data_IF_647631398198
#
_entry.id   IF_647631398198
#
_cell.length_a   1.000
_cell.length_b   1.000
_cell.length_c   1.000
_cell.angle_alpha   90.00
_cell.angle_beta   90.00
_cell.angle_gamma   90.00
#
_symmetry.space_group_name_H-M   'P 1'
#
loop_
_entity.id
_entity.type
_entity.pdbx_description
1 polymer ?
#
# COMPACT_ATOMS: atom_id res chain seq x y z
N UNK A 1 12.33 2.31 -35.42
CA UNK A 1 11.53 1.94 -33.71
C UNK A 1 12.68 2.63 -33.16
N UNK A 2 11.30 3.52 -32.47
CA UNK A 2 12.04 4.18 -31.54
C UNK A 2 12.03 3.57 -29.99
N UNK A 3 13.06 3.23 -29.92
CA UNK A 3 13.58 2.35 -28.09
C UNK A 3 13.23 3.52 -26.78
N UNK A 4 13.03 3.47 -26.00
CA UNK A 4 13.50 4.32 -24.59
C UNK A 4 14.02 3.29 -23.41
N UNK A 5 15.14 3.59 -23.15
CA UNK A 5 15.77 3.43 -21.98
C UNK A 5 16.07 3.74 -21.09
N UNK A 6 15.94 3.44 -19.50
CA UNK A 6 15.60 3.48 -18.48
C UNK A 6 16.98 2.86 -17.09
N UNK A 7 17.49 3.93 -16.74
CA UNK A 7 18.81 2.81 -16.17
C UNK A 7 18.63 3.37 -14.12
N UNK A 8 17.74 2.72 -13.19
CA UNK A 8 18.35 3.35 -12.00
C UNK A 8 18.52 2.49 -10.77
N UNK A 9 18.38 2.32 -9.79
CA UNK A 9 18.36 1.72 -8.50
C UNK A 9 17.13 1.87 -8.41
N UNK A 10 16.43 0.13 -7.62
CA UNK A 10 15.06 -0.17 -7.63
C UNK A 10 14.32 0.09 -6.63
N UNK A 11 14.11 1.82 -6.53
CA UNK A 11 13.64 2.15 -5.19
C UNK A 11 12.13 2.36 -5.20
N UNK A 12 11.62 1.57 -4.27
CA UNK A 12 10.06 0.98 -4.01
C UNK A 12 9.38 0.91 -5.29
N UNK A 13 7.86 0.88 -4.63
CA UNK A 13 6.91 0.16 -5.72
C UNK A 13 5.76 1.46 -6.02
N UNK A 14 6.87 2.85 -6.71
CA UNK A 14 6.68 3.59 -7.57
C UNK A 14 6.54 3.05 -9.21
N UNK A 15 6.52 4.43 -9.84
CA UNK A 15 6.02 4.31 -11.60
C UNK A 15 6.99 3.03 -12.01
N UNK A 16 8.01 2.85 -11.21
CA UNK A 16 9.20 1.83 -12.16
C UNK A 16 8.81 0.72 -12.13
N UNK A 17 8.34 0.26 -10.96
CA UNK A 17 7.35 -0.77 -10.40
C UNK A 17 6.29 -1.17 -11.36
N UNK A 18 5.46 -0.21 -11.22
CA UNK A 18 4.21 -0.24 -12.14
C UNK A 18 4.40 -0.34 -13.55
N UNK A 19 5.82 0.35 -13.92
CA UNK A 19 5.49 0.37 -15.37
C UNK A 19 6.83 -1.30 -16.07
N UNK A 20 7.17 -2.06 -14.98
CA UNK A 20 8.02 -2.49 -15.47
C UNK A 20 8.10 -4.07 -14.70
N UNK A 21 7.86 -3.44 -13.26
CA UNK A 21 7.95 -4.53 -12.26
C UNK A 21 7.00 -5.15 -11.73
N UNK A 22 5.60 -5.03 -11.83
CA UNK A 22 4.61 -5.81 -11.40
C UNK A 22 4.38 -6.68 -11.71
N UNK A 23 3.31 -7.46 -11.80
CA UNK A 23 3.11 -8.81 -12.35
C UNK A 23 2.44 -8.29 -13.91
N UNK A 24 1.53 -7.54 -13.51
CA UNK A 24 0.61 -6.94 -14.78
C UNK A 24 1.73 -6.31 -16.03
N UNK A 25 2.75 -5.90 -15.13
CA UNK A 25 3.71 -4.78 -16.37
C UNK A 25 4.65 -6.18 -17.09
N UNK A 26 4.93 -7.60 -16.33
CA UNK A 26 5.33 -8.72 -16.94
C UNK A 26 4.29 -9.25 -17.86
N UNK A 27 3.34 -9.50 -18.36
CA UNK A 27 2.67 -9.59 -19.41
C UNK A 27 2.55 -8.76 -20.77
N UNK A 28 3.33 -7.61 -20.40
CA UNK A 28 3.35 -6.24 -21.84
C UNK A 28 4.57 -7.02 -22.76
N UNK A 29 4.79 -7.12 -23.85
CA UNK A 29 5.23 -7.06 -24.59
C UNK A 29 6.12 -5.86 -25.28
N UNK A 30 5.63 -4.65 -25.16
CA UNK A 30 5.92 -3.61 -25.29
C UNK A 30 7.67 -3.11 -24.58
N UNK A 31 7.88 -3.58 -23.99
CA UNK A 31 8.78 -3.55 -22.02
C UNK A 31 9.48 -5.07 -21.93
N UNK A 32 10.42 -4.24 -21.31
CA UNK A 32 11.01 -5.33 -20.65
C UNK A 32 12.09 -4.70 -19.52
N UNK A 33 12.17 -5.78 -18.25
CA UNK A 33 12.71 -5.05 -17.11
C UNK A 33 14.49 -6.33 -17.12
N UNK A 34 15.40 -5.71 -17.33
CA UNK A 34 17.00 -6.35 -16.89
C UNK A 34 17.44 -5.93 -15.62
N UNK A 35 17.47 -6.86 -14.96
CA UNK A 35 17.93 -6.83 -13.40
C UNK A 35 19.39 -6.88 -13.43
N UNK A 36 19.98 -6.50 -12.90
CA UNK A 36 21.78 -6.59 -13.06
C UNK A 36 21.63 -6.23 -11.17
N UNK A 37 22.34 -7.23 -10.85
CA UNK A 37 23.13 -7.38 -9.47
C UNK A 37 24.41 -6.54 -9.39
N UNK A 38 24.80 -6.09 -8.17
CA UNK A 38 26.09 -5.40 -7.93
C UNK A 38 27.07 -6.49 -7.63
N UNK A 39 26.67 -7.77 -7.84
CA UNK A 39 27.63 -8.88 -7.93
C UNK A 39 27.84 -9.80 -9.11
N UNK A 40 26.94 -9.10 -10.15
CA UNK A 40 27.08 -9.38 -11.31
C UNK A 40 28.22 -8.47 -11.95
N UNK A 41 29.18 -7.69 -11.19
CA UNK A 41 29.81 -6.83 -11.83
C UNK A 41 31.84 -6.71 -11.59
N UNK A 42 31.73 -7.79 -12.69
CA UNK A 42 33.56 -7.93 -12.57
C UNK A 42 34.57 -7.22 -11.68
N UNK A 43 34.35 -5.91 -12.26
CA UNK A 43 35.30 -4.57 -12.25
C UNK A 43 35.05 -4.07 -10.69
N UNK A 44 34.05 -4.73 -9.71
CA UNK A 44 34.48 -3.86 -8.33
C UNK A 44 35.80 -4.25 -7.28
N UNK A 45 35.93 -3.10 -6.83
CA UNK A 45 36.91 -3.98 -5.48
C UNK A 45 36.46 -4.68 -4.56
N UNK A 46 37.09 -5.96 -4.22
CA UNK A 46 37.24 -7.04 -3.59
C UNK A 46 36.27 -6.73 -2.28
N UNK A 47 36.60 -5.06 -1.73
CA UNK A 47 35.92 -4.99 -0.03
C UNK A 47 34.51 -4.25 -0.65
N UNK A 48 34.01 -3.63 -2.01
CA UNK A 48 33.12 -2.89 -2.03
C UNK A 48 32.17 -3.87 -1.92
N UNK A 49 31.56 -4.70 -1.59
CA UNK A 49 30.19 -5.56 -1.27
C UNK A 49 30.52 -5.25 1.00
N UNK A 50 31.42 -5.45 0.91
CA UNK A 50 31.81 -5.54 2.74
C UNK A 50 31.56 -4.28 3.19
N UNK A 51 32.10 -3.42 2.18
CA UNK A 51 31.65 -2.01 2.88
C UNK A 51 30.15 -0.87 2.76
N UNK A 52 29.41 -1.94 1.57
CA UNK A 52 28.00 -1.50 1.42
C UNK A 52 27.09 -2.37 2.94
N UNK A 53 28.01 -3.53 2.84
CA UNK A 53 27.24 -4.31 4.36
C UNK A 53 27.33 -3.52 5.77
N UNK A 54 28.25 -3.07 5.78
CA UNK A 54 28.56 -2.78 7.01
C UNK A 54 27.95 -0.86 6.94
N UNK A 55 27.74 -0.22 6.17
CA UNK A 55 27.24 0.99 6.08
C UNK A 55 25.64 1.13 6.17
N UNK A 56 24.62 0.41 5.46
CA UNK A 56 23.94 0.27 4.88
C UNK A 56 22.37 -0.57 5.75
N UNK A 57 21.79 -0.15 5.85
CA UNK A 57 20.46 -1.37 6.71
C UNK A 57 20.22 -2.28 5.32
N UNK A 58 19.46 -3.41 5.73
CA UNK A 58 19.19 -4.63 4.89
C UNK A 58 18.48 -4.20 4.36
N UNK A 59 17.37 -3.66 4.08
CA UNK A 59 16.27 -2.86 3.30
C UNK A 59 16.86 -2.21 1.62
N UNK A 60 18.38 -1.52 2.52
CA UNK A 60 18.77 -0.75 1.27
C UNK A 60 19.63 -1.58 0.65
N UNK A 61 20.55 -2.56 1.49
CA UNK A 61 21.12 -3.92 0.84
C UNK A 61 20.51 -4.33 -0.66
N UNK A 62 19.12 -4.79 -0.44
CA UNK A 62 18.02 -5.27 -1.21
C UNK A 62 18.48 -4.92 -2.40
N UNK A 63 17.95 -3.49 -2.40
CA UNK A 63 17.83 -2.91 -3.77
C UNK A 63 19.21 -2.87 -4.17
N UNK A 64 20.39 -2.50 -3.47
CA UNK A 64 21.72 -2.27 -4.03
C UNK A 64 22.44 -3.52 -4.74
N UNK A 65 22.61 -4.13 -3.51
CA UNK A 65 23.10 -5.65 -4.08
C UNK A 65 22.28 -6.36 -5.07
N UNK A 66 21.33 -6.84 -4.85
CA UNK A 66 20.01 -7.53 -5.53
C UNK A 66 19.41 -6.90 -7.10
N UNK A 67 19.21 -5.81 -7.02
CA UNK A 67 18.45 -5.19 -7.86
C UNK A 67 16.99 -5.12 -7.74
N UNK A 68 16.39 -5.34 -6.29
CA UNK A 68 15.15 -5.92 -6.03
C UNK A 68 14.38 -4.79 -5.62
N UNK A 69 12.93 -4.67 -6.12
CA UNK A 69 12.42 -3.05 -5.62
C UNK A 69 12.05 -3.48 -4.03
N UNK A 70 12.53 -2.88 -3.37
CA UNK A 70 12.24 -2.74 -2.07
C UNK A 70 11.91 -1.23 -1.58
N UNK A 71 11.23 -0.98 -0.51
CA UNK A 71 10.76 0.55 0.34
C UNK A 71 12.00 0.69 1.00
N UNK A 72 12.74 1.93 0.52
CA UNK A 72 13.96 2.27 0.71
C UNK A 72 13.41 3.68 2.15
N UNK A 73 12.73 4.17 2.15
CA UNK A 73 12.24 4.58 2.73
C UNK A 73 12.38 4.25 4.39
N UNK A 74 13.23 5.43 4.69
CA UNK A 74 13.56 5.91 6.29
C UNK A 74 12.61 5.94 7.29
N UNK A 75 12.24 5.66 7.82
CA UNK A 75 10.58 5.96 8.39
C UNK A 75 9.40 5.36 8.38
N UNK A 76 9.35 3.86 7.72
CA UNK A 76 8.77 2.87 7.55
C UNK A 76 7.79 2.32 8.62
N UNK A 77 6.60 3.20 9.35
CA UNK A 77 6.00 2.99 10.38
C UNK A 77 5.73 1.48 10.07
N UNK A 78 6.10 0.87 9.46
CA UNK A 78 5.62 -1.00 9.57
C UNK A 78 6.57 -1.75 9.17
N UNK A 79 8.26 -1.13 9.94
CA UNK A 79 8.87 -2.17 9.76
C UNK A 79 9.03 -3.84 9.49
N UNK A 80 8.02 -4.04 9.80
CA UNK A 80 7.99 -5.71 10.28
C UNK A 80 7.00 -5.91 9.25
N UNK A 81 6.44 -5.09 7.94
CA UNK A 81 5.37 -5.58 6.71
C UNK A 81 6.94 -6.56 5.82
N UNK A 82 6.39 -7.48 5.38
CA UNK A 82 6.93 -8.30 4.43
C UNK A 82 5.82 -9.35 3.66
N UNK A 83 5.88 -8.52 2.10
CA UNK A 83 4.85 -9.13 1.01
C UNK A 83 4.68 -10.36 1.22
N UNK A 84 5.75 -10.90 1.14
CA UNK A 84 5.37 -12.49 0.55
C UNK A 84 5.02 -13.23 2.02
N UNK A 85 4.84 -12.79 3.09
CA UNK A 85 3.95 -13.17 4.17
C UNK A 85 2.84 -12.40 4.58
N UNK A 86 2.66 -11.08 4.30
CA UNK A 86 1.27 -10.25 4.63
C UNK A 86 0.49 -9.86 3.30
N UNK A 87 1.12 -9.72 2.53
CA UNK A 87 0.04 -10.10 1.56
C UNK A 87 -0.49 -11.28 0.66
N UNK A 88 -1.93 -11.50 0.38
CA UNK A 88 -2.49 -12.26 0.38
C UNK A 88 -3.10 -12.26 -1.39
N UNK A 89 -3.64 -13.01 -2.36
CA UNK A 89 -3.30 -12.73 -3.75
C UNK A 89 -5.05 -12.75 -3.62
N UNK A 90 -5.86 -13.46 -2.66
CA UNK A 90 -7.29 -13.69 -2.78
C UNK A 90 -8.02 -13.12 -2.13
N UNK A 91 -8.90 -12.76 -2.26
CA UNK A 91 -10.09 -12.12 -1.69
C UNK A 91 -10.74 -12.97 -0.89
N UNK A 92 -11.08 -12.29 0.60
CA UNK A 92 -11.61 -12.98 1.53
C UNK A 92 -13.21 -13.35 1.32
N UNK A 93 -13.38 -14.51 1.60
CA UNK A 93 -15.21 -14.57 1.71
C UNK A 93 -15.93 -13.67 2.64
N UNK A 94 -16.90 -12.80 2.60
CA UNK A 94 -17.32 -11.88 3.50
C UNK A 94 -18.95 -11.81 3.63
N UNK A 95 -19.26 -13.04 2.94
CA UNK A 95 -20.50 -13.24 2.98
C UNK A 95 -21.19 -13.89 4.45
N UNK A 96 -22.06 -13.08 4.62
CA UNK A 96 -22.40 -12.87 6.29
C UNK A 96 -21.79 -12.53 7.15
N UNK A 97 -20.09 -11.68 6.92
CA UNK A 97 -19.51 -11.75 7.78
C UNK A 97 -19.77 -10.29 8.38
N UNK A 98 -19.32 -10.02 9.44
CA UNK A 98 -18.93 -8.40 9.69
C UNK A 98 -17.64 -7.74 9.74
N UNK A 99 -18.16 -6.70 8.83
CA UNK A 99 -16.86 -5.84 8.31
C UNK A 99 -16.35 -5.02 9.63
N UNK A 100 -14.97 -4.65 9.38
CA UNK A 100 -14.21 -3.68 10.51
C UNK A 100 -13.90 -2.47 9.59
N UNK A 101 -14.52 -1.05 9.41
CA UNK A 101 -14.07 -0.08 8.69
C UNK A 101 -13.38 0.97 9.34
N UNK A 102 -12.07 0.85 8.91
CA UNK A 102 -11.46 2.65 9.43
C UNK A 102 -11.43 3.43 8.62
N UNK A 103 -11.59 4.88 9.27
CA UNK A 103 -12.09 5.73 8.91
C UNK A 103 -11.43 6.84 8.91
N UNK A 104 -10.37 7.72 8.25
CA UNK A 104 -9.61 8.70 8.36
C UNK A 104 -10.21 10.09 7.80
N UNK A 105 -10.95 10.93 8.76
CA UNK A 105 -11.77 12.20 8.05
C UNK A 105 -10.33 12.92 7.61
N UNK A 106 -10.60 13.80 6.30
CA UNK A 106 -9.60 14.72 5.95
C UNK A 106 -10.83 15.81 4.67
N UNK A 107 -11.35 17.11 5.42
CA UNK A 107 -11.54 17.98 4.22
C UNK A 107 -11.39 17.81 2.87
N UNK A 108 -12.45 17.07 2.08
CA UNK A 108 -12.68 16.65 0.33
C UNK A 108 -11.70 15.48 -0.24
N UNK A 109 -10.58 14.92 1.18
CA UNK A 109 -10.27 13.66 1.08
C UNK A 109 -10.36 12.38 2.12
N UNK A 110 -11.52 12.17 2.24
CA UNK A 110 -11.82 11.02 3.69
C UNK A 110 -11.50 9.81 3.16
N UNK A 111 -11.21 8.83 3.68
CA UNK A 111 -10.49 8.07 3.43
C UNK A 111 -11.13 6.83 4.24
N UNK A 112 -11.28 5.49 3.64
CA UNK A 112 -11.55 4.42 4.93
C UNK A 112 -10.77 3.02 4.36
N UNK A 113 -11.11 2.18 4.94
CA UNK A 113 -10.09 0.98 4.89
C UNK A 113 -11.14 -0.02 5.18
N UNK A 114 -11.09 -1.25 4.49
CA UNK A 114 -11.96 -2.05 4.67
C UNK A 114 -11.41 -3.95 5.19
N UNK A 115 -12.06 -4.53 6.34
CA UNK A 115 -11.05 -5.40 6.92
C UNK A 115 -11.71 -6.59 7.37
N UNK A 116 -11.61 -7.85 7.02
CA UNK A 116 -12.36 -8.81 7.73
C UNK A 116 -11.49 -9.25 9.01
N UNK A 117 -12.13 -10.02 10.20
CA UNK A 117 -11.48 -10.44 11.41
C UNK A 117 -11.93 -11.82 11.31
N UNK A 118 -11.01 -12.60 11.00
CA UNK A 118 -11.44 -14.06 11.54
C UNK A 118 -10.37 -14.37 12.81
N UNK A 119 -10.94 -14.89 14.47
CA UNK A 119 -9.95 -15.02 15.44
C UNK A 119 -9.01 -13.85 15.74
N UNK A 120 -7.74 -14.03 15.94
CA UNK A 120 -6.94 -13.18 15.64
C UNK A 120 -5.76 -12.50 14.19
N UNK A 121 -6.78 -13.04 13.29
CA UNK A 121 -6.28 -12.57 12.47
C UNK A 121 -7.10 -11.14 11.82
N UNK A 122 -6.54 -10.18 10.88
CA UNK A 122 -7.37 -9.19 10.36
C UNK A 122 -6.37 -9.32 8.64
N UNK A 123 -7.52 -9.31 7.98
CA UNK A 123 -7.23 -9.24 6.04
C UNK A 123 -8.00 -7.61 6.32
N UNK A 124 -7.50 -6.81 5.59
CA UNK A 124 -8.14 -5.46 4.67
C UNK A 124 -7.62 -5.97 3.69
N UNK A 125 -8.75 -5.79 2.79
CA UNK A 125 -9.16 -6.36 1.39
C UNK A 125 -9.51 -5.49 0.60
N UNK A 126 -10.18 -4.30 0.93
CA UNK A 126 -10.91 -3.06 0.22
C UNK A 126 -10.28 -1.78 1.15
N UNK A 127 -10.21 -0.50 -0.04
CA UNK A 127 -10.15 0.68 0.06
C UNK A 127 -11.75 1.26 -0.15
N UNK A 128 -11.38 2.65 0.43
CA UNK A 128 -11.74 3.86 -0.47
C UNK A 128 -11.24 5.00 -0.18
N UNK A 129 -10.76 5.86 -1.51
CA UNK A 129 -10.21 7.03 -1.36
C UNK A 129 -10.39 8.20 -1.75
N UNK A 130 -10.00 9.40 -1.44
CA UNK A 130 -10.40 10.67 -1.80
C UNK A 130 -12.25 10.69 -1.70
N UNK A 131 -12.82 10.10 -0.53
CA UNK A 131 -14.60 10.42 -0.63
C UNK A 131 -14.53 11.68 -0.16
N UNK A 132 -15.17 12.91 -1.08
CA UNK A 132 -15.24 14.45 -1.04
C UNK A 132 -15.88 15.05 0.49
N UNK A 133 -16.97 14.05 1.35
CA UNK A 133 -17.59 13.72 2.43
C UNK A 133 -17.62 12.60 3.36
N UNK A 134 -18.23 12.88 4.41
CA UNK A 134 -18.58 11.33 5.20
C UNK A 134 -20.26 10.77 4.47
N UNK A 135 -20.94 11.83 3.79
CA UNK A 135 -22.18 11.60 3.79
C UNK A 135 -21.87 10.17 2.30
N UNK A 136 -20.83 10.58 1.56
CA UNK A 136 -20.62 9.85 -0.28
C UNK A 136 -20.06 8.94 0.52
N UNK A 137 -19.24 8.80 1.69
CA UNK A 137 -18.48 7.84 2.17
C UNK A 137 -19.75 6.80 3.14
N UNK A 138 -20.45 7.02 3.36
CA UNK A 138 -21.31 6.34 4.08
C UNK A 138 -22.63 5.59 2.99
N UNK A 139 -22.84 6.50 1.72
CA UNK A 139 -22.97 5.32 0.77
C UNK A 139 -22.65 4.57 0.01
N UNK A 140 -21.50 4.98 -0.61
CA UNK A 140 -20.72 4.24 -1.15
C UNK A 140 -19.92 2.46 -0.23
N UNK A 141 -20.01 2.84 1.31
CA UNK A 141 -20.19 1.95 2.17
C UNK A 141 -20.96 0.65 1.77
N UNK A 142 -22.12 1.68 1.81
CA UNK A 142 -23.78 1.01 1.99
C UNK A 142 -23.95 -0.15 0.64
N UNK A 143 -24.00 0.89 -0.42
CA UNK A 143 -23.37 0.43 -1.77
C UNK A 143 -23.07 -0.92 -2.05
N UNK A 144 -21.55 -0.75 -1.68
CA UNK A 144 -20.73 -1.60 -1.74
C UNK A 144 -20.38 -3.06 -0.87
N UNK A 145 -21.61 -2.96 0.57
CA UNK A 145 -21.75 -3.76 1.41
C UNK A 145 -23.29 -3.95 2.13
N UNK A 146 -24.26 -3.98 0.93
CA UNK A 146 -25.67 -3.95 1.72
C UNK A 146 -25.77 -4.69 2.93
N UNK A 147 -25.42 -6.24 2.61
CA UNK A 147 -25.87 -6.67 3.48
C UNK A 147 -25.12 -6.96 4.78
N UNK A 148 -24.03 -6.93 4.35
CA UNK A 148 -22.47 -6.76 6.08
C UNK A 148 -23.02 -6.64 6.77
N UNK A 149 -23.18 -6.62 8.24
CA UNK A 149 -22.92 -5.86 9.51
C UNK A 149 -21.62 -5.06 9.52
N UNK A 150 -21.78 -3.68 9.53
CA UNK A 150 -20.45 -3.05 9.65
C UNK A 150 -20.19 -2.35 10.59
N UNK A 151 -19.06 -2.33 11.30
CA UNK A 151 -18.46 -1.81 12.59
C UNK A 151 -17.35 -0.82 12.50
N UNK A 152 -17.74 0.46 12.43
CA UNK A 152 -16.79 1.87 12.18
C UNK A 152 -15.79 2.31 13.05
N UNK A 153 -14.63 2.37 13.14
CA UNK A 153 -13.95 3.03 13.59
C UNK A 153 -13.00 4.19 13.14
N UNK A 154 -13.81 5.20 13.54
CA UNK A 154 -13.47 6.80 12.71
C UNK A 154 -12.29 7.15 13.69
N UNK A 155 -11.29 7.72 12.99
CA UNK A 155 -10.56 9.17 13.80
C UNK A 155 -10.91 9.65 14.89
N UNK A 156 -10.17 10.10 15.82
CA UNK A 156 -10.94 11.10 16.61
C UNK A 156 -11.40 12.28 16.42
N UNK A 157 -10.98 12.88 15.12
CA UNK A 157 -11.23 13.83 14.32
C UNK A 157 -12.28 14.86 14.28
N UNK A 158 -13.06 13.12 14.20
CA UNK A 158 -14.68 12.85 13.14
C UNK A 158 -15.66 13.43 14.73
N UNK A 159 -15.11 13.62 15.66
CA UNK A 159 -15.73 14.16 16.62
C UNK A 159 -16.04 15.92 16.58
N UNK A 160 -15.23 16.35 16.25
CA UNK A 160 -15.30 18.09 15.96
C UNK A 160 -15.98 18.34 15.29
N UNK A 161 -17.19 19.20 15.75
CA UNK A 161 -18.17 20.31 14.74
C UNK A 161 -16.95 21.15 13.98
N UNK A 162 -17.18 21.03 12.88
CA UNK A 162 -17.41 22.62 11.87
C UNK A 162 -18.04 23.20 12.10
N UNK A 163 -17.72 24.86 11.91
CA UNK A 163 -18.54 25.82 12.25
C UNK A 163 -19.67 25.86 11.54
N UNK A 164 -19.50 25.09 10.04
CA UNK A 164 -21.12 25.14 8.92
C UNK A 164 -21.85 24.04 9.10
N UNK A 165 -21.43 22.83 10.29
CA UNK A 165 -21.82 21.30 10.34
C UNK A 165 -23.41 21.18 10.81
N UNK A 166 -24.18 20.91 10.35
CA UNK A 166 -25.04 20.49 11.31
C UNK A 166 -24.83 19.44 11.96
N UNK A 167 -24.28 18.17 11.75
CA UNK A 167 -23.77 17.04 12.31
C UNK A 167 -22.52 16.92 12.35
N UNK A 168 -21.56 16.14 13.35
CA UNK A 168 -20.46 15.62 13.38
C UNK A 168 -20.59 14.27 12.37
N UNK A 169 -18.80 14.25 11.86
CA UNK A 169 -18.69 13.15 10.85
C UNK A 169 -19.39 11.76 11.44
N UNK A 170 -19.04 11.19 12.98
CA UNK A 170 -19.42 10.10 13.85
C UNK A 170 -21.11 10.18 13.87
N UNK A 171 -21.30 11.40 14.44
CA UNK A 171 -23.26 11.72 13.44
C UNK A 171 -23.96 11.24 12.36
N UNK A 172 -23.46 11.29 11.45
CA UNK A 172 -23.64 10.86 9.96
C UNK A 172 -23.13 9.21 9.85
N UNK A 173 -22.52 8.83 10.75
CA UNK A 173 -22.35 7.69 10.31
C UNK A 173 -23.45 6.43 11.66
N UNK A 174 -23.58 6.66 12.43
CA UNK A 174 -25.04 6.55 13.18
C UNK A 174 -25.89 6.41 12.36
#
# INVERSE_FOLDING_TARGET
QRQFGVASTPEGFRWMWNTFGSNEAKTKTDRRLIKMRTYDNPHLPSDFISRLEENYESGLLQAYLNGEFCNITTGVVYSRFDRSTHVIDERPNIENEPLRIGIDFNIGNTNAVIGLAIGDSMTIFDEINASYDTDTLAKEIKNRYPFNKIYIYPDASGGNRSTNATKTDIQILE
#
